data_IF_814168970179
#
_entry.id   IF_814168970179
#
_cell.length_a   1.000
_cell.length_b   1.000
_cell.length_c   1.000
_cell.angle_alpha   90.00
_cell.angle_beta   90.00
_cell.angle_gamma   90.00
#
_symmetry.space_group_name_H-M   'P 1'
#
loop_
_entity.id
_entity.type
_entity.pdbx_description
1 polymer ?
#
# COMPACT_ATOMS: atom_id res chain seq x y z
N UNK A 1 9.54 -14.22 65.94
CA UNK A 1 10.71 -12.95 65.52
C UNK A 1 11.03 -13.45 63.90
N UNK A 2 10.56 -14.36 63.62
CA UNK A 2 10.49 -14.85 61.79
C UNK A 2 9.56 -14.10 61.35
N UNK A 3 8.33 -13.58 61.73
CA UNK A 3 7.12 -13.02 61.24
C UNK A 3 7.41 -11.57 61.52
N UNK A 4 7.84 -11.00 62.74
CA UNK A 4 8.22 -9.65 62.32
C UNK A 4 9.80 -8.75 61.48
N UNK A 5 10.53 -9.99 61.30
CA UNK A 5 11.19 -9.45 60.28
C UNK A 5 10.91 -9.09 58.41
N UNK A 6 10.23 -10.44 58.26
CA UNK A 6 9.54 -10.35 57.18
C UNK A 6 8.40 -9.08 56.85
N UNK A 7 7.69 -8.61 57.85
CA UNK A 7 6.88 -7.29 57.91
C UNK A 7 8.08 -5.96 57.53
N UNK A 8 9.20 -6.19 57.96
CA UNK A 8 10.19 -5.35 58.31
C UNK A 8 10.89 -4.96 56.95
N UNK A 9 11.03 -6.24 56.12
CA UNK A 9 11.38 -6.44 54.70
C UNK A 9 10.36 -5.92 53.43
N UNK A 10 9.20 -6.39 53.97
CA UNK A 10 8.19 -5.90 52.79
C UNK A 10 7.81 -4.23 52.90
N UNK A 11 8.07 -3.69 53.75
CA UNK A 11 7.79 -2.20 54.09
C UNK A 11 8.76 -1.94 53.46
N UNK A 12 10.15 -2.19 53.66
CA UNK A 12 11.74 -1.57 52.73
C UNK A 12 11.26 -1.90 51.18
N UNK A 13 10.56 -2.98 50.82
CA UNK A 13 10.10 -2.85 49.49
C UNK A 13 8.95 -1.93 48.87
N UNK A 14 7.79 -2.03 49.67
CA UNK A 14 6.99 -0.86 49.26
C UNK A 14 7.74 0.49 49.46
N UNK A 15 8.46 0.67 50.38
CA UNK A 15 8.93 2.02 50.47
C UNK A 15 9.74 2.43 49.35
N UNK A 16 10.83 1.20 48.94
CA UNK A 16 11.53 1.70 47.40
C UNK A 16 10.47 1.42 46.29
N UNK A 17 9.61 0.52 46.24
CA UNK A 17 8.84 0.98 44.89
C UNK A 17 8.16 1.88 45.08
N UNK A 18 7.65 2.58 46.02
CA UNK A 18 6.86 3.87 45.96
C UNK A 18 8.00 5.05 46.31
N UNK A 19 9.41 5.01 45.82
CA UNK A 19 10.58 6.43 45.59
C UNK A 19 10.48 5.87 43.98
N UNK A 20 10.87 4.83 43.72
CA UNK A 20 10.79 4.27 42.76
C UNK A 20 9.89 4.94 41.57
N UNK A 21 8.76 4.76 41.97
CA UNK A 21 7.04 5.21 41.24
C UNK A 21 7.41 6.93 41.38
N UNK A 22 7.37 7.31 42.49
CA UNK A 22 7.47 9.01 42.57
C UNK A 22 8.39 9.42 41.90
N UNK A 23 9.57 8.92 41.03
CA UNK A 23 10.68 9.14 40.40
C UNK A 23 10.25 9.10 38.95
N UNK A 24 9.88 7.99 38.80
CA UNK A 24 8.81 7.63 37.77
C UNK A 24 8.11 8.76 37.08
N UNK A 25 6.83 9.52 37.78
CA UNK A 25 6.22 10.23 37.76
C UNK A 25 6.90 11.40 37.44
N UNK A 26 8.01 12.03 38.14
CA UNK A 26 8.49 13.07 38.56
C UNK A 26 9.27 12.99 37.26
N UNK A 27 9.95 12.05 36.21
CA UNK A 27 10.44 12.01 34.85
C UNK A 27 9.53 12.14 33.95
N UNK A 28 7.80 11.67 33.89
CA UNK A 28 7.35 12.07 33.01
C UNK A 28 6.73 13.21 33.30
N UNK A 29 6.44 13.77 34.34
CA UNK A 29 6.46 15.62 34.48
C UNK A 29 7.15 16.07 34.33
N UNK A 30 8.44 15.86 34.05
CA UNK A 30 9.39 16.57 33.33
C UNK A 30 9.76 16.47 32.17
N UNK A 31 8.80 15.31 31.73
CA UNK A 31 9.09 15.31 30.16
C UNK A 31 7.59 16.18 29.39
N UNK A 32 6.71 15.73 30.50
CA UNK A 32 5.26 16.26 29.96
C UNK A 32 5.41 18.16 30.17
N UNK A 33 6.88 18.64 30.91
CA UNK A 33 6.89 19.57 30.92
C UNK A 33 7.88 20.17 30.11
N UNK A 34 8.49 19.57 29.46
CA UNK A 34 9.70 19.42 28.13
C UNK A 34 9.17 19.92 26.93
N UNK A 35 8.02 18.84 27.04
CA UNK A 35 7.00 18.76 25.83
C UNK A 35 6.05 19.89 25.34
N UNK A 36 5.63 20.74 26.83
CA UNK A 36 4.90 21.91 26.89
C UNK A 36 5.59 23.02 26.60
N UNK A 37 6.89 23.09 26.83
CA UNK A 37 7.68 24.19 26.45
C UNK A 37 8.41 24.00 25.07
N UNK A 38 8.46 23.07 24.68
CA UNK A 38 8.88 22.89 23.27
C UNK A 38 7.70 22.94 22.41
N UNK A 39 6.32 22.54 23.17
CA UNK A 39 5.07 23.22 22.63
C UNK A 39 4.90 25.01 22.32
N UNK A 40 5.15 25.62 23.91
CA UNK A 40 5.08 26.66 24.06
C UNK A 40 6.58 28.05 23.05
N UNK A 41 7.55 27.60 22.74
CA UNK A 41 8.54 27.99 21.84
C UNK A 41 8.22 27.49 20.20
N UNK A 42 6.71 26.55 20.30
CA UNK A 42 6.38 26.36 18.69
C UNK A 42 5.39 27.53 18.89
N UNK A 43 4.81 28.04 19.98
CA UNK A 43 3.21 29.21 19.29
C UNK A 43 3.15 30.12 18.64
N UNK A 44 4.37 30.81 17.92
CA UNK A 44 4.96 31.77 17.08
C UNK A 44 4.93 30.67 15.48
N UNK A 45 4.69 29.35 15.55
CA UNK A 45 4.69 28.90 14.42
C UNK A 45 3.54 28.16 14.11
N UNK A 46 2.54 28.08 14.05
CA UNK A 46 0.86 27.45 13.98
C UNK A 46 1.97 25.96 12.72
N UNK A 47 2.05 25.29 13.28
CA UNK A 47 2.09 23.63 12.92
C UNK A 47 0.41 23.63 12.61
N UNK A 48 0.14 23.82 11.21
CA UNK A 48 -1.86 24.00 10.81
C UNK A 48 -1.59 22.36 11.29
N UNK A 49 -2.85 22.00 11.89
CA UNK A 49 -3.60 20.34 11.83
C UNK A 49 -3.84 20.51 10.67
N UNK A 50 -2.82 19.84 10.10
CA UNK A 50 -2.59 19.05 9.01
C UNK A 50 -4.11 18.48 8.91
N UNK A 51 -5.07 19.06 7.68
CA UNK A 51 -6.66 18.47 7.16
C UNK A 51 -6.15 16.86 6.44
N UNK A 52 -7.60 15.97 7.40
CA UNK A 52 -7.74 14.99 6.38
C UNK A 52 -7.26 14.07 5.11
N UNK A 53 -7.48 15.64 4.17
CA UNK A 53 -7.18 15.44 2.56
C UNK A 53 -5.94 15.55 2.84
N UNK A 54 -5.33 17.07 3.21
CA UNK A 54 -3.96 16.61 3.26
C UNK A 54 -3.06 15.50 4.05
N UNK A 55 -3.81 14.91 4.69
CA UNK A 55 -3.04 13.26 5.17
C UNK A 55 -2.84 12.92 4.15
N UNK A 56 -4.04 12.53 3.44
CA UNK A 56 -4.38 11.32 2.21
C UNK A 56 -3.62 11.67 1.22
N UNK A 57 -3.24 12.80 0.80
CA UNK A 57 -2.28 13.83 -0.33
C UNK A 57 -1.22 12.77 0.06
N UNK A 58 -0.62 13.38 0.99
CA UNK A 58 0.78 13.42 1.61
C UNK A 58 1.05 11.42 1.37
N UNK A 59 0.04 10.39 1.96
CA UNK A 59 0.42 9.04 1.57
C UNK A 59 0.25 8.85 0.31
N UNK A 60 -0.44 9.45 -0.58
CA UNK A 60 -0.63 9.37 -2.07
C UNK A 60 0.66 9.59 -2.41
N UNK A 61 1.41 10.79 -2.06
CA UNK A 61 2.69 10.80 -2.89
C UNK A 61 3.84 10.16 -2.43
N UNK A 62 3.20 9.84 -0.98
CA UNK A 62 4.53 8.69 -0.50
C UNK A 62 4.27 7.72 -1.23
N UNK A 63 3.17 6.66 -1.64
CA UNK A 63 3.16 5.35 -2.35
C UNK A 63 3.78 5.77 -3.94
N UNK A 64 3.22 7.26 -4.49
CA UNK A 64 3.46 7.38 -6.14
C UNK A 64 5.44 7.41 -5.26
N UNK A 65 6.09 8.13 -4.85
CA UNK A 65 7.88 7.90 -4.89
C UNK A 65 8.13 6.84 -4.82
N UNK A 66 7.05 6.00 -3.79
CA UNK A 66 7.81 4.16 -3.93
C UNK A 66 8.06 3.94 -4.56
N UNK A 67 6.38 3.67 -5.39
CA UNK A 67 6.47 3.08 -6.81
C UNK A 67 7.19 3.54 -8.09
N UNK A 68 7.62 4.71 -8.05
CA UNK A 68 8.37 5.75 -9.10
C UNK A 68 9.91 5.02 -8.92
N UNK A 69 10.55 4.54 -8.16
CA UNK A 69 11.46 4.35 -7.33
C UNK A 69 11.77 2.42 -7.53
N UNK A 70 10.56 1.87 -7.75
CA UNK A 70 10.77 0.62 -7.83
C UNK A 70 10.49 0.27 -9.55
N UNK A 71 9.75 1.33 -10.22
CA UNK A 71 9.37 1.02 -11.71
C UNK A 71 10.92 1.03 -12.41
N UNK A 72 11.55 2.88 -12.22
CA UNK A 72 12.61 3.03 -12.76
C UNK A 72 13.56 1.76 -12.34
N UNK A 73 13.63 1.59 -11.18
CA UNK A 73 14.61 0.35 -10.72
C UNK A 73 14.53 -0.73 -11.68
N UNK A 74 13.38 -1.63 -12.39
CA UNK A 74 13.21 -2.70 -12.80
C UNK A 74 13.27 -2.37 -14.17
N UNK A 75 13.00 -1.26 -13.97
CA UNK A 75 13.35 -0.62 -15.82
C UNK A 75 15.34 -0.43 -16.26
N UNK A 76 15.65 -0.39 -15.44
CA UNK A 76 17.19 -0.07 -14.97
C UNK A 76 17.95 -1.54 -15.56
N UNK A 77 17.17 -2.59 -14.17
CA UNK A 77 17.44 -3.83 -14.79
C UNK A 77 17.28 -4.47 -15.56
N UNK A 78 16.06 -4.30 -16.69
CA UNK A 78 15.41 -5.12 -17.60
C UNK A 78 17.10 -4.16 -19.04
N UNK A 79 17.31 -2.93 -18.51
CA UNK A 79 18.02 -2.61 -19.73
C UNK A 79 19.53 -3.30 -19.09
N UNK A 80 19.72 -3.69 -18.43
CA UNK A 80 21.37 -4.24 -17.82
C UNK A 80 21.49 -5.65 -18.63
N UNK A 81 20.11 -6.62 -18.28
CA UNK A 81 19.71 -7.76 -18.15
C UNK A 81 19.82 -8.00 -20.06
N UNK A 82 18.64 -6.68 -20.80
CA UNK A 82 19.07 -7.02 -22.08
C UNK A 82 20.00 -7.14 -22.72
N UNK A 83 21.30 -6.20 -22.23
CA UNK A 83 22.32 -5.95 -23.10
C UNK A 83 23.75 -6.82 -22.90
N UNK A 84 23.59 -7.91 -21.73
CA UNK A 84 24.55 -8.53 -21.64
C UNK A 84 24.30 -9.88 -22.87
N UNK A 85 25.12 -10.92 -22.98
CA UNK A 85 25.66 -11.74 -23.55
C UNK A 85 25.46 -12.83 -23.25
N UNK A 86 24.92 -12.89 -21.95
CA UNK A 86 24.50 -14.36 -21.49
C UNK A 86 22.88 -13.65 -20.70
N UNK A 87 21.85 -13.97 -20.95
CA UNK A 87 20.27 -13.04 -20.72
C UNK A 87 19.92 -14.27 -19.77
N UNK A 88 19.56 -13.60 -18.20
CA UNK A 88 18.98 -14.70 -17.33
C UNK A 88 17.61 -14.58 -17.95
N UNK A 89 16.90 -14.84 -18.19
CA UNK A 89 15.36 -15.05 -18.90
C UNK A 89 14.31 -14.99 -17.43
N UNK A 90 14.68 -16.14 -16.70
CA UNK A 90 14.07 -15.74 -15.31
C UNK A 90 13.83 -14.13 -14.87
N UNK A 91 15.69 -14.06 -14.82
CA UNK A 91 15.53 -12.41 -13.96
C UNK A 91 15.17 -11.39 -14.72
N UNK A 92 14.87 -11.61 -16.35
CA UNK A 92 14.34 -10.64 -17.01
C UNK A 92 12.57 -10.61 -16.93
N UNK A 93 12.01 -11.67 -16.66
CA UNK A 93 10.80 -11.67 -16.79
C UNK A 93 10.36 -10.87 -15.41
N UNK A 94 11.04 -11.26 -14.48
CA UNK A 94 10.93 -11.09 -13.18
C UNK A 94 10.88 -9.36 -12.83
N UNK A 95 11.78 -8.72 -13.87
CA UNK A 95 12.17 -7.33 -13.88
C UNK A 95 10.74 -6.83 -14.58
N UNK A 96 10.53 -7.07 -15.74
CA UNK A 96 9.38 -7.08 -16.53
C UNK A 96 7.81 -7.07 -15.69
N UNK A 97 7.90 -8.13 -14.85
CA UNK A 97 6.68 -8.14 -13.55
C UNK A 97 6.56 -6.87 -13.06
N UNK A 98 7.76 -6.77 -12.60
CA UNK A 98 7.79 -5.57 -11.37
C UNK A 98 7.98 -4.47 -11.92
N UNK A 99 8.33 -4.10 -12.92
CA UNK A 99 7.71 -2.59 -14.01
C UNK A 99 6.46 -2.99 -14.32
N UNK A 100 6.16 -3.88 -14.70
CA UNK A 100 4.19 -3.76 -14.94
C UNK A 100 3.69 -3.35 -14.36
N UNK A 101 3.91 -4.33 -13.19
CA UNK A 101 2.54 -3.76 -11.63
C UNK A 101 3.06 -2.65 -11.04
N UNK A 102 4.32 -2.04 -10.90
CA UNK A 102 4.45 -0.72 -10.36
C UNK A 102 4.09 0.61 -11.35
N UNK A 103 4.36 0.22 -12.41
CA UNK A 103 3.19 1.06 -13.68
C UNK A 103 1.58 0.99 -13.52
N UNK A 104 1.30 0.17 -13.29
CA UNK A 104 0.24 0.24 -13.44
C UNK A 104 -0.80 0.36 -12.01
N UNK A 105 0.22 0.84 -10.78
CA UNK A 105 -0.02 1.05 -9.75
C UNK A 105 0.02 2.88 -10.12
N UNK A 106 1.20 3.30 -11.12
CA UNK A 106 1.45 4.73 -10.81
C UNK A 106 0.22 5.36 -11.28
N UNK A 107 -0.19 4.98 -12.17
CA UNK A 107 -1.87 5.44 -13.18
C UNK A 107 -2.87 5.37 -12.27
N UNK A 108 -2.94 4.58 -11.13
CA UNK A 108 -4.07 4.79 -9.93
C UNK A 108 -3.64 5.43 -9.21
N UNK A 109 -2.50 5.63 -9.00
CA UNK A 109 -1.66 6.67 -7.37
C UNK A 109 -1.90 8.41 -8.28
N UNK A 110 -1.97 8.44 -9.78
CA UNK A 110 -1.21 9.86 -10.44
C UNK A 110 -2.76 10.45 -10.74
N UNK A 111 -3.99 9.39 -10.86
CA UNK A 111 -5.36 9.38 -11.27
C UNK A 111 -6.15 10.21 -9.54
N UNK A 112 -5.74 9.48 -8.93
CA UNK A 112 -5.78 10.02 -7.49
C UNK A 112 -6.06 10.80 -7.46
N UNK A 113 -4.06 11.66 -7.26
CA UNK A 113 -3.45 12.78 -7.09
C UNK A 113 -4.46 14.09 -7.36
N UNK A 114 -4.27 13.45 -8.79
CA UNK A 114 -4.89 14.49 -9.38
C UNK A 114 -6.52 14.95 -9.60
N UNK A 115 -7.01 14.02 -8.99
CA UNK A 115 -8.23 13.94 -8.56
C UNK A 115 -8.50 14.71 -6.72
N UNK A 116 -7.53 14.33 -6.47
CA UNK A 116 -7.51 15.26 -4.69
C UNK A 116 -6.78 16.86 -4.95
N UNK A 117 -6.47 17.18 -6.07
CA UNK A 117 -5.37 18.52 -6.45
C UNK A 117 -6.65 19.35 -6.98
N UNK A 118 -7.61 18.59 -7.71
CA UNK A 118 -9.04 19.50 -7.72
C UNK A 118 -10.35 19.88 -6.74
N UNK A 119 -10.15 19.05 -6.00
CA UNK A 119 -10.42 19.04 -4.47
C UNK A 119 -9.75 20.16 -3.16
N UNK A 120 -8.77 20.58 -3.77
CA UNK A 120 -8.34 21.91 -3.21
C UNK A 120 -8.09 23.05 -3.79
N UNK A 121 -8.60 24.38 -3.04
CA UNK A 121 -8.94 25.52 -3.64
C UNK A 121 -6.90 25.87 -4.59
N UNK A 122 -7.71 26.50 -5.36
CA UNK A 122 -6.73 26.82 -6.71
C UNK A 122 -5.28 27.45 -6.35
N UNK A 123 -5.25 28.27 -5.37
CA UNK A 123 -3.90 28.78 -4.61
C UNK A 123 -3.43 28.23 -3.59
N UNK A 124 -3.76 26.94 -3.58
CA UNK A 124 -3.12 26.34 -2.36
C UNK A 124 -1.32 25.84 -2.69
N UNK A 125 -0.08 25.95 -1.32
CA UNK A 125 1.17 25.96 -1.81
C UNK A 125 1.24 24.24 -2.12
N UNK A 126 1.09 23.62 -1.34
CA UNK A 126 1.34 21.78 -1.92
C UNK A 126 0.64 21.85 -3.29
N UNK A 127 -1.01 22.77 -4.13
CA UNK A 127 -0.55 21.90 -5.27
C UNK A 127 0.51 22.16 -6.60
N UNK A 128 1.38 23.26 -6.21
CA UNK A 128 2.27 23.45 -6.63
C UNK A 128 3.33 22.38 -6.61
N UNK A 129 3.71 22.49 -5.92
CA UNK A 129 4.69 20.73 -5.24
C UNK A 129 4.12 19.72 -5.85
N UNK A 130 2.57 19.68 -5.90
CA UNK A 130 2.17 17.65 -6.81
C UNK A 130 2.66 18.31 -8.19
N UNK A 131 1.82 19.10 -8.63
CA UNK A 131 2.02 19.56 -10.36
C UNK A 131 3.54 19.45 -10.76
N UNK A 132 4.49 19.87 -10.26
CA UNK A 132 5.75 19.81 -10.15
C UNK A 132 6.50 18.78 -9.92
N UNK A 133 5.80 17.73 -8.70
CA UNK A 133 6.18 16.27 -8.90
C UNK A 133 5.64 15.65 -10.31
N UNK A 134 4.69 15.57 -10.69
CA UNK A 134 3.43 15.06 -11.39
C UNK A 134 4.37 15.16 -13.24
N UNK A 135 4.86 16.52 -13.09
CA UNK A 135 6.06 16.84 -14.26
C UNK A 135 7.13 16.32 -14.71
N UNK A 136 7.88 16.39 -13.51
CA UNK A 136 9.30 15.59 -13.43
C UNK A 136 9.41 14.14 -13.93
N UNK A 137 8.44 13.33 -13.62
CA UNK A 137 7.86 12.03 -13.94
C UNK A 137 7.60 12.01 -15.47
N UNK A 138 7.09 13.32 -16.57
CA UNK A 138 6.32 13.12 -17.61
C UNK A 138 7.42 13.49 -18.39
N UNK A 139 8.52 13.77 -17.95
CA UNK A 139 9.73 14.19 -18.60
C UNK A 139 10.73 12.84 -18.90
N UNK A 140 11.63 12.83 -20.22
CA UNK A 140 12.12 11.47 -20.34
C UNK A 140 13.90 12.62 -19.55
N UNK A 141 14.72 11.23 -18.93
CA UNK A 141 15.06 12.42 -17.65
C UNK A 141 16.69 12.31 -18.63
N UNK A 142 16.78 13.74 -19.81
CA UNK A 142 18.34 14.13 -19.66
C UNK A 142 19.07 15.05 -18.54
N UNK A 143 19.41 14.35 -17.67
CA UNK A 143 20.90 14.22 -16.84
C UNK A 143 21.15 13.42 -15.37
N UNK A 144 21.91 12.79 -15.85
CA UNK A 144 22.39 12.10 -14.55
C UNK A 144 23.23 12.67 -13.34
N UNK A 145 22.91 13.62 -12.43
CA UNK A 145 23.05 14.47 -11.84
C UNK A 145 22.42 14.70 -10.69
N UNK A 146 21.26 14.47 -10.26
CA UNK A 146 20.18 14.43 -9.68
C UNK A 146 20.07 13.23 -8.19
N UNK A 147 21.64 12.43 -7.96
CA UNK A 147 21.38 11.42 -6.79
C UNK A 147 21.55 12.09 -5.51
N UNK A 148 21.66 13.39 -5.39
CA UNK A 148 21.48 14.33 -4.17
C UNK A 148 20.16 15.16 -3.94
N UNK A 149 18.99 13.93 -4.16
CA UNK A 149 17.65 14.74 -2.93
C UNK A 149 17.30 13.60 -2.09
N UNK A 150 18.13 13.49 -1.05
CA UNK A 150 18.03 13.27 -0.33
C UNK A 150 18.19 13.96 1.28
N UNK A 151 18.44 15.04 0.84
CA UNK A 151 17.82 16.27 1.86
C UNK A 151 16.84 17.32 2.09
N UNK A 152 15.26 16.96 1.31
CA UNK A 152 14.47 17.32 1.52
C UNK A 152 13.74 15.93 1.92
N UNK A 153 13.84 15.61 3.24
CA UNK A 153 12.91 14.78 4.01
C UNK A 153 12.30 15.82 5.22
N UNK A 154 12.10 16.82 5.25
CA UNK A 154 11.51 17.83 6.22
C UNK A 154 10.11 17.99 5.89
N UNK A 155 9.77 17.17 4.99
CA UNK A 155 8.14 17.38 4.89
C UNK A 155 7.15 16.57 4.83
N UNK A 156 8.07 15.10 5.16
CA UNK A 156 6.98 13.73 5.38
C UNK A 156 6.78 13.44 6.46
N UNK A 157 5.53 14.01 7.01
CA UNK A 157 4.29 14.00 8.55
C UNK A 157 4.64 12.53 8.84
N UNK A 158 4.49 11.59 7.76
CA UNK A 158 4.53 10.26 7.80
C UNK A 158 5.95 9.30 8.69
N UNK A 159 5.44 9.38 9.56
CA UNK A 159 6.83 8.48 10.74
C UNK A 159 6.40 7.30 9.95
N UNK A 160 7.84 6.68 9.72
CA UNK A 160 8.10 5.39 9.57
C UNK A 160 7.07 4.19 10.17
N UNK A 161 6.59 3.53 9.92
CA UNK A 161 5.67 2.39 10.71
C UNK A 161 6.37 1.67 11.59
N UNK A 162 6.39 1.06 12.76
CA UNK A 162 6.86 -0.29 13.04
C UNK A 162 6.80 -1.25 12.37
N UNK A 163 8.01 -2.07 12.54
CA UNK A 163 8.35 -3.69 12.07
C UNK A 163 7.56 -4.29 13.05
N UNK A 164 6.26 -5.45 12.65
CA UNK A 164 5.18 -6.31 13.05
C UNK A 164 5.75 -7.85 13.32
N UNK A 165 5.84 -8.26 13.96
CA UNK A 165 5.92 -9.67 13.62
C UNK A 165 4.75 -10.76 14.92
N UNK A 166 4.24 -11.10 14.21
CA UNK A 166 2.74 -11.93 14.35
C UNK A 166 1.92 -12.37 13.32
N UNK A 167 0.83 -12.61 13.68
CA UNK A 167 -0.23 -13.16 12.79
C UNK A 167 -1.23 -12.16 12.35
N UNK A 168 -1.89 -12.23 11.37
CA UNK A 168 -2.77 -10.90 10.54
C UNK A 168 -4.15 -11.55 10.05
N UNK A 169 -5.21 -12.02 10.48
CA UNK A 169 -6.41 -12.42 10.20
C UNK A 169 -6.92 -10.93 9.39
N UNK A 170 -7.38 -11.22 8.07
CA UNK A 170 -8.37 -10.50 7.32
C UNK A 170 -9.29 -11.46 6.48
N UNK A 171 -10.10 -10.89 6.90
CA UNK A 171 -11.43 -11.18 6.24
C UNK A 171 -12.17 -9.87 4.92
N UNK A 172 -11.81 -10.47 3.85
CA UNK A 172 -12.48 -9.48 2.56
C UNK A 172 -13.54 -10.35 2.01
N UNK A 173 -14.91 -9.25 2.65
CA UNK A 173 -16.32 -9.34 2.19
C UNK A 173 -16.75 -9.38 0.39
N UNK A 174 -15.86 -7.86 0.10
CA UNK A 174 -16.84 -7.40 -1.17
C UNK A 174 -16.01 -6.62 -1.64
N UNK A 175 -16.47 -5.76 -2.54
CA UNK A 175 -16.07 -4.33 -3.11
C UNK A 175 -16.96 -4.03 -3.63
N UNK A 176 -17.45 -2.70 -3.69
CA UNK A 176 -18.04 -1.60 -4.84
C UNK A 176 -17.77 -0.54 -5.35
N UNK A 177 -18.65 0.51 -6.16
CA UNK A 177 -18.41 1.73 -6.82
C UNK A 177 -16.58 1.34 -7.69
N UNK A 178 -16.23 -0.12 -7.84
CA UNK A 178 -14.49 0.46 -8.46
C UNK A 178 -14.62 1.16 -9.74
N UNK A 179 -13.58 1.44 -9.68
CA UNK A 179 -13.26 2.43 -11.09
C UNK A 179 -13.23 1.48 -12.40
N UNK A 180 -14.28 1.84 -13.56
CA UNK A 180 -15.19 1.15 -15.18
C UNK A 180 -13.38 1.76 -15.78
N UNK A 181 -13.14 2.45 -15.47
CA UNK A 181 -12.28 3.49 -16.88
C UNK A 181 -11.27 3.67 -16.13
N UNK A 182 -9.97 2.74 -16.27
CA UNK A 182 -8.92 2.68 -15.72
C UNK A 182 -7.96 3.50 -16.40
N UNK A 183 -7.27 4.44 -16.15
CA UNK A 183 -6.70 5.45 -17.27
C UNK A 183 -4.72 4.37 -17.41
N UNK A 184 -4.28 4.64 -18.61
CA UNK A 184 -3.22 4.41 -19.27
C UNK A 184 -3.32 1.89 -19.77
N UNK A 185 -4.65 2.10 -19.67
CA UNK A 185 -5.47 0.61 -20.05
C UNK A 185 -5.81 0.38 -21.45
N UNK A 186 -5.53 -0.17 -22.08
CA UNK A 186 -6.07 -0.80 -23.73
C UNK A 186 -6.18 -2.04 -23.71
N UNK A 187 -7.26 -2.76 -24.75
CA UNK A 187 -7.58 -3.94 -25.44
C UNK A 187 -6.79 -4.08 -26.32
N UNK A 188 -5.48 -3.73 -26.53
CA UNK A 188 -4.46 -3.55 -27.26
C UNK A 188 -2.99 -4.64 -26.52
N UNK A 189 -2.74 -4.26 -25.54
CA UNK A 189 -1.83 -4.46 -24.02
C UNK A 189 -2.13 -6.01 -23.99
N UNK A 190 -1.26 -7.08 -23.69
CA UNK A 190 -1.01 -7.96 -23.46
C UNK A 190 -1.06 -8.19 -21.57
N UNK A 191 -1.60 -9.09 -21.13
CA UNK A 191 -2.04 -8.29 -19.62
C UNK A 191 -1.71 -9.97 -19.05
N UNK A 192 -0.88 -9.68 -17.95
CA UNK A 192 -0.59 -10.69 -16.82
C UNK A 192 -1.93 -10.52 -15.60
N UNK A 193 -2.85 -11.36 -15.77
CA UNK A 193 -3.56 -11.24 -14.85
C UNK A 193 -3.47 -11.80 -13.57
N UNK A 194 -3.19 -11.77 -11.97
CA UNK A 194 -3.03 -12.43 -10.88
C UNK A 194 -3.24 -14.46 -11.50
N UNK A 195 -2.52 -15.09 -11.03
CA UNK A 195 -2.39 -16.01 -11.85
C UNK A 195 -3.67 -17.32 -10.45
N UNK A 196 -4.01 -17.20 -9.06
CA UNK A 196 -3.94 -17.88 -8.39
C UNK A 196 -5.80 -18.13 -7.91
N UNK A 197 -6.67 -18.74 -8.69
CA UNK A 197 -8.27 -18.82 -7.57
C UNK A 197 -7.67 -19.98 -7.26
N UNK A 198 -8.46 -19.70 -5.94
CA UNK A 198 -8.86 -21.02 -5.04
C UNK A 198 -9.39 -22.73 -5.41
N UNK A 199 -10.09 -21.85 -6.41
CA UNK A 199 -11.11 -22.79 -7.31
C UNK A 199 -10.85 -23.27 -8.28
N UNK A 200 -10.13 -22.97 -8.93
CA UNK A 200 -9.38 -23.25 -9.96
C UNK A 200 -8.05 -24.51 -9.49
N UNK A 201 -8.64 -25.77 -9.60
CA UNK A 201 -7.78 -27.38 -9.43
C UNK A 201 -6.89 -26.87 -10.94
N UNK A 202 -5.59 -27.07 -10.00
CA UNK A 202 -4.29 -27.03 -10.93
C UNK A 202 -4.43 -27.70 -12.54
N UNK A 203 -4.42 -27.07 -13.12
CA UNK A 203 -4.30 -27.35 -14.55
C UNK A 203 -3.28 -27.11 -14.82
N UNK A 204 -2.36 -28.27 -14.91
CA UNK A 204 -1.35 -28.64 -14.56
C UNK A 204 -0.76 -28.30 -16.92
N UNK A 205 0.00 -27.35 -16.75
CA UNK A 205 0.98 -27.00 -18.14
C UNK A 205 0.84 -28.56 -18.75
N UNK A 206 0.08 -28.26 -19.65
CA UNK A 206 0.28 -28.42 -21.20
C UNK A 206 -0.80 -27.31 -22.23
N UNK A 207 -0.52 -26.33 -22.96
CA UNK A 207 -0.99 -25.80 -23.79
C UNK A 207 0.16 -25.49 -25.25
N UNK A 208 0.63 -26.64 -25.63
CA UNK A 208 1.36 -26.63 -26.99
C UNK A 208 1.04 -25.59 -27.82
N UNK A 209 1.60 -24.65 -28.39
CA UNK A 209 1.33 -23.66 -29.68
C UNK A 209 0.80 -24.54 -31.03
N UNK A 210 -0.36 -24.22 -31.39
CA UNK A 210 -1.58 -24.88 -32.29
C UNK A 210 -1.10 -23.72 -33.22
N UNK A 211 -0.26 -24.09 -34.60
CA UNK A 211 -0.88 -23.67 -35.58
C UNK A 211 -1.66 -23.29 -36.29
N UNK A 212 -2.63 -22.19 -36.46
CA UNK A 212 -3.54 -22.10 -37.74
C UNK A 212 -4.18 -20.54 -37.97
N UNK A 213 -3.24 -20.07 -38.89
CA UNK A 213 -4.06 -20.03 -40.49
C UNK A 213 -5.23 -19.02 -40.47
N UNK A 214 -4.96 -18.03 -41.22
CA UNK A 214 -6.12 -17.30 -41.61
C UNK A 214 -7.32 -17.79 -41.84
N UNK A 215 -7.89 -16.49 -41.27
CA UNK A 215 -9.29 -16.82 -41.82
C UNK A 215 -10.33 -15.68 -42.25
N UNK A 216 -10.40 -14.77 -43.27
CA UNK A 216 -11.35 -14.02 -43.25
C UNK A 216 -12.89 -13.93 -42.95
N UNK A 217 -13.32 -13.19 -42.08
CA UNK A 217 -15.10 -13.61 -42.03
C UNK A 217 -15.79 -12.14 -41.23
N UNK A 218 -16.36 -11.37 -41.83
CA UNK A 218 -16.95 -9.89 -41.57
C UNK A 218 -18.37 -10.60 -40.95
N UNK A 219 -18.23 -10.41 -39.27
CA UNK A 219 -19.94 -10.22 -38.60
C UNK A 219 -19.65 -8.80 -37.67
N UNK A 220 -20.48 -8.21 -37.73
CA UNK A 220 -21.30 -7.47 -36.79
C UNK A 220 -20.45 -6.87 -35.65
N UNK A 221 -21.20 -5.67 -34.68
CA UNK A 221 -20.41 -5.49 -33.65
C UNK A 221 -21.37 -5.94 -32.46
N UNK A 222 -20.44 -6.11 -31.90
CA UNK A 222 -20.78 -6.94 -30.62
C UNK A 222 -20.12 -6.19 -29.45
N UNK A 223 -21.01 -5.84 -28.64
CA UNK A 223 -21.14 -5.01 -27.43
C UNK A 223 -19.85 -5.60 -26.31
N UNK A 224 -18.94 -4.86 -26.08
CA UNK A 224 -17.93 -5.08 -24.99
C UNK A 224 -17.39 -6.92 -24.23
N UNK A 225 -16.43 -7.20 -24.35
CA UNK A 225 -15.82 -8.03 -23.86
C UNK A 225 -15.62 -7.90 -22.59
N UNK A 226 -16.00 -6.94 -21.48
CA UNK A 226 -16.08 -7.11 -20.26
C UNK A 226 -16.71 -7.42 -19.59
N UNK A 227 -15.43 -7.60 -18.54
CA UNK A 227 -15.99 -9.26 -17.65
C UNK A 227 -16.37 -7.99 -16.23
N UNK A 228 -17.66 -8.55 -15.42
CA UNK A 228 -18.05 -7.93 -14.09
C UNK A 228 -17.20 -8.73 -12.85
N UNK A 229 -16.34 -9.05 -13.21
CA UNK A 229 -15.61 -10.29 -12.05
C UNK A 229 -14.58 -9.68 -11.77
N UNK A 230 -14.28 -9.57 -10.28
CA UNK A 230 -13.40 -8.85 -9.65
C UNK A 230 -12.62 -9.60 -8.44
N UNK A 231 -11.12 -9.77 -8.92
CA UNK A 231 -9.97 -10.49 -7.69
C UNK A 231 -9.44 -8.96 -6.61
N UNK A 232 -9.04 -9.67 -5.14
CA UNK A 232 -8.37 -9.14 -4.92
C UNK A 232 -7.11 -9.75 -4.35
N UNK A 233 -5.83 -9.02 -3.90
CA UNK A 233 -4.33 -9.53 -3.79
C UNK A 233 -4.02 -9.33 -2.52
N UNK A 234 -3.80 -9.70 -1.72
CA UNK A 234 -3.36 -9.45 -0.41
C UNK A 234 -1.74 -9.54 -0.75
N UNK A 235 -0.54 -8.22 0.00
CA UNK A 235 0.56 -8.34 -0.07
C UNK A 235 0.55 -7.46 1.21
N UNK A 236 1.69 -8.31 1.96
CA UNK A 236 2.44 -7.39 2.98
C UNK A 236 4.59 -7.38 2.01
N UNK A 237 4.49 -5.81 2.29
CA UNK A 237 5.84 -5.23 1.68
C UNK A 237 5.74 -5.83 0.43
N UNK A 238 4.92 -6.05 -0.29
CA UNK A 238 5.35 -6.57 -1.73
C UNK A 238 4.98 -8.03 -2.21
N UNK A 239 5.34 -8.59 -0.90
CA UNK A 239 5.14 -9.85 -1.62
C UNK A 239 3.32 -10.14 -0.94
N UNK A 240 3.08 -10.97 -2.52
CA UNK A 240 1.70 -11.77 -2.39
C UNK A 240 1.70 -12.75 -1.30
N UNK A 241 0.81 -12.63 -0.56
CA UNK A 241 0.30 -13.51 0.76
C UNK A 241 -1.02 -14.07 0.86
N UNK A 242 -1.82 -13.60 -0.25
CA UNK A 242 -3.01 -13.84 -0.20
C UNK A 242 -3.98 -13.70 -1.80
N UNK A 243 -4.52 -14.22 -2.03
CA UNK A 243 -5.70 -13.52 -3.42
C UNK A 243 -7.22 -14.23 -3.61
N UNK A 244 -8.21 -13.82 -3.43
CA UNK A 244 -9.27 -13.93 -3.54
C UNK A 244 -9.54 -15.04 -4.72
N UNK A 245 -11.08 -15.42 -4.57
CA UNK A 245 -11.38 -16.26 -5.79
C UNK A 245 -12.47 -14.84 -6.92
N UNK A 246 -11.95 -15.22 -8.36
CA UNK A 246 -12.95 -13.83 -9.32
C UNK A 246 -14.43 -14.46 -8.73
N UNK A 247 -14.86 -13.27 -8.61
CA UNK A 247 -16.30 -12.93 -8.43
C UNK A 247 -16.69 -11.95 -9.08
N UNK A 248 -18.18 -12.04 -9.14
CA UNK A 248 -18.88 -10.55 -9.74
C UNK A 248 -18.91 -9.53 -8.58
N UNK A 249 -19.11 -8.25 -8.88
CA UNK A 249 -18.64 -7.14 -7.84
C UNK A 249 -19.85 -7.21 -6.58
N UNK A 250 -19.40 -6.93 -5.81
CA UNK A 250 -20.47 -6.68 -4.76
C UNK A 250 -20.18 -6.42 -3.65
N UNK A 251 -20.86 -6.31 -2.66
CA UNK A 251 -20.60 -5.97 -1.14
C UNK A 251 -19.97 -7.55 -0.06
N UNK A 252 -20.45 -8.62 -0.89
CA UNK A 252 -20.23 -9.65 -0.31
C UNK A 252 -19.75 -10.85 -1.11
N UNK A 253 -19.37 -10.09 -2.15
CA UNK A 253 -18.54 -10.83 -3.18
C UNK A 253 -18.02 -12.56 -2.96
N UNK A 254 -16.54 -11.88 -1.74
CA UNK A 254 -15.63 -13.02 -1.86
C UNK A 254 -15.81 -13.88 -0.24
N UNK A 255 -16.60 -12.94 0.73
CA UNK A 255 -16.57 -13.35 2.35
C UNK A 255 -15.61 -15.00 2.34
N UNK A 256 -13.96 -14.18 2.27
CA UNK A 256 -12.91 -14.90 2.27
C UNK A 256 -12.17 -14.68 3.69
N UNK A 257 -11.89 -15.61 4.26
CA UNK A 257 -10.70 -15.08 5.58
C UNK A 257 -9.23 -15.71 4.91
N UNK A 258 -8.08 -15.35 5.48
CA UNK A 258 -7.01 -15.29 5.15
C UNK A 258 -6.25 -15.29 6.44
N UNK A 259 -5.19 -15.95 6.74
CA UNK A 259 -4.48 -16.04 8.14
C UNK A 259 -2.72 -15.79 7.40
N UNK A 260 -2.26 -14.37 7.58
CA UNK A 260 -1.03 -13.99 7.00
C UNK A 260 0.00 -14.03 8.51
N UNK A 261 1.05 -14.63 8.01
CA UNK A 261 2.61 -14.48 9.10
C UNK A 261 2.63 -13.26 9.12
N UNK A 262 3.52 -12.45 9.77
CA UNK A 262 4.31 -11.26 9.87
C UNK A 262 5.37 -11.51 10.22
N UNK A 263 6.32 -11.18 9.51
CA UNK A 263 8.09 -11.15 9.59
C UNK A 263 8.47 -9.81 9.17
N UNK A 264 8.23 -9.07 10.32
CA UNK A 264 8.87 -7.59 10.59
C UNK A 264 8.18 -6.73 9.47
N UNK A 265 6.69 -7.16 9.35
CA UNK A 265 6.23 -6.43 7.79
C UNK A 265 5.67 -5.21 8.60
N UNK A 266 5.07 -4.39 7.51
CA UNK A 266 5.12 -2.85 7.99
C UNK A 266 4.11 -2.49 7.40
N UNK A 267 3.28 -3.22 6.50
CA UNK A 267 2.08 -2.64 5.72
C UNK A 267 1.58 -3.92 4.96
N UNK A 268 0.11 -3.78 4.90
CA UNK A 268 -0.35 -4.51 4.21
C UNK A 268 -1.35 -3.95 2.97
N UNK A 269 -0.92 -4.26 1.65
CA UNK A 269 -1.34 -3.81 0.16
C UNK A 269 -2.45 -4.43 0.14
N UNK A 270 -3.43 -4.09 -0.25
CA UNK A 270 -4.74 -4.94 -0.81
C UNK A 270 -5.08 -4.19 -2.25
N UNK A 271 -4.68 -4.61 -3.15
CA UNK A 271 -5.28 -5.04 -5.12
C UNK A 271 -5.99 -5.49 -5.50
N UNK A 272 -6.96 -4.83 -6.07
CA UNK A 272 -8.30 -5.03 -6.78
C UNK A 272 -7.92 -5.35 -8.27
N UNK A 273 -8.69 -6.06 -8.46
CA UNK A 273 -8.14 -6.62 -10.02
C UNK A 273 -9.49 -6.72 -10.87
N UNK A 274 -9.52 -6.14 -12.18
CA UNK A 274 -10.93 -7.17 -13.03
C UNK A 274 -10.50 -8.09 -13.83
N UNK A 275 -11.33 -8.63 -14.10
CA UNK A 275 -10.85 -10.24 -15.47
C UNK A 275 -10.74 -9.55 -16.29
N UNK A 276 -10.24 -8.85 -17.05
CA UNK A 276 -10.35 -8.13 -18.12
C UNK A 276 -9.36 -7.68 -18.71
N UNK A 277 -9.26 -6.71 -19.65
CA UNK A 277 -8.02 -5.53 -20.06
C UNK A 277 -7.63 -4.71 -18.99
N UNK A 278 -8.51 -4.55 -18.40
CA UNK A 278 -8.66 -3.41 -17.44
C UNK A 278 -7.67 -3.90 -16.30
N UNK A 279 -7.46 -5.19 -15.57
CA UNK A 279 -6.40 -5.01 -15.21
C UNK A 279 -5.98 -4.55 -13.70
N UNK A 280 -5.48 -4.15 -12.87
CA UNK A 280 -5.48 -3.56 -11.74
C UNK A 280 -5.89 -2.25 -11.49
N UNK A 281 -7.22 -2.01 -11.15
CA UNK A 281 -8.24 -1.08 -10.85
C UNK A 281 -8.40 0.11 -10.04
N UNK A 282 -7.88 -0.81 -8.65
CA UNK A 282 -8.01 0.18 -6.90
C UNK A 282 -7.00 0.05 -6.08
N UNK A 283 -6.54 0.31 -5.39
CA UNK A 283 -4.95 0.08 -4.04
C UNK A 283 -5.64 0.66 -3.11
N UNK A 284 -5.23 -0.30 -1.90
CA UNK A 284 -4.92 0.70 -0.62
C UNK A 284 -4.26 0.14 0.21
N UNK A 285 -3.44 0.47 0.71
CA UNK A 285 -2.44 0.57 1.96
C UNK A 285 -3.25 0.98 3.24
N UNK A 286 -2.48 -0.56 4.12
CA UNK A 286 -3.08 -0.08 5.62
C UNK A 286 -1.86 -0.42 6.14
N UNK A 287 -1.36 0.37 7.81
CA UNK A 287 -0.39 0.67 8.35
C UNK A 287 -0.86 -0.59 9.74
N UNK A 288 0.25 -1.37 9.21
CA UNK A 288 -0.07 -2.81 10.18
C UNK A 288 -0.28 -1.73 11.89
N UNK A 289 0.87 -1.15 12.41
CA UNK A 289 0.57 -0.37 13.70
C UNK A 289 -0.86 0.07 14.21
N UNK A 290 -1.66 0.05 13.11
CA UNK A 290 -2.61 0.83 13.67
C UNK A 290 -3.92 -0.10 14.11
N UNK A 291 -3.19 -1.61 14.41
CA UNK A 291 -3.80 -2.53 14.22
C UNK A 291 -3.66 -3.33 15.48
N UNK A 292 -2.94 -3.01 16.38
CA UNK A 292 -1.88 -3.50 17.66
C UNK A 292 -2.62 -3.41 18.72
N UNK A 293 -4.29 -3.75 18.96
CA UNK A 293 -5.36 -3.53 19.83
C UNK A 293 -5.77 -4.73 20.27
N UNK A 294 -5.56 -6.25 19.39
CA UNK A 294 -6.22 -7.21 19.52
C UNK A 294 -7.35 -7.60 19.06
N UNK A 295 -7.53 -6.37 18.90
CA UNK A 295 -9.30 -6.06 18.54
C UNK A 295 -9.46 -6.23 17.03
N UNK A 296 -11.06 -6.66 16.40
CA UNK A 296 -11.16 -6.99 14.91
C UNK A 296 -12.16 -5.95 15.08
N UNK A 297 -11.39 -5.26 13.64
CA UNK A 297 -11.38 -3.55 13.20
C UNK A 297 -12.38 -4.25 12.08
N UNK A 298 -13.69 -4.04 11.98
CA UNK A 298 -14.65 -4.01 10.70
C UNK A 298 -14.33 -2.70 10.32
N UNK A 299 -14.29 -2.68 8.84
CA UNK A 299 -13.85 -1.28 8.45
C UNK A 299 -14.67 -1.51 6.89
N UNK A 300 -15.02 -0.13 6.37
CA UNK A 300 -15.33 0.62 5.11
C UNK A 300 -14.18 1.26 4.69
N UNK A 301 -13.14 0.74 3.58
CA UNK A 301 -11.95 0.99 3.46
C UNK A 301 -11.64 1.77 2.49
N UNK A 302 -11.63 3.03 1.63
CA UNK A 302 -12.25 3.70 0.62
C UNK A 302 -10.29 3.14 -0.15
N UNK A 303 -10.98 2.86 -1.49
CA UNK A 303 -10.04 2.11 -2.48
C UNK A 303 -9.14 3.67 -3.54
N UNK A 304 -8.14 3.85 -3.71
CA UNK A 304 -7.40 4.57 -4.44
C UNK A 304 -7.23 4.07 -6.18
N UNK A 305 -8.06 4.88 -6.97
CA UNK A 305 -8.56 6.29 -7.10
C UNK A 305 -9.94 6.14 -6.53
N UNK A 306 -10.65 5.55 -6.73
CA UNK A 306 -12.44 4.62 -6.35
C UNK A 306 -12.65 3.59 -5.77
N UNK A 307 -13.68 3.61 -4.82
CA UNK A 307 -14.51 2.45 -4.76
C UNK A 307 -14.27 2.44 -3.33
N UNK A 308 -14.99 1.29 -3.12
CA UNK A 308 -15.30 1.19 -1.52
C UNK A 308 -15.09 -0.56 -1.01
N UNK A 309 -13.64 -1.35 -0.37
CA UNK A 309 -13.90 -2.22 0.31
C UNK A 309 -14.19 -2.86 1.09
N UNK A 310 -15.18 -3.70 1.90
CA UNK A 310 -15.50 -4.52 2.45
C UNK A 310 -14.55 -5.33 3.21
N UNK A 311 -13.50 -4.89 4.52
CA UNK A 311 -13.08 -5.84 5.10
C UNK A 311 -13.28 -6.04 6.74
N UNK A 312 -12.73 -6.97 7.58
CA UNK A 312 -12.44 -7.15 8.49
C UNK A 312 -11.19 -7.28 8.90
N UNK A 313 -10.30 -6.80 10.08
CA UNK A 313 -8.73 -7.17 9.81
C UNK A 313 -8.75 -7.68 11.68
N UNK A 314 -8.04 -8.31 12.22
CA UNK A 314 -7.72 -8.51 13.64
C UNK A 314 -6.12 -9.00 13.97
N UNK A 315 -5.43 -8.70 14.52
CA UNK A 315 -3.57 -8.90 14.57
C UNK A 315 -3.39 -9.45 15.89
N UNK A 316 -2.84 -10.89 15.58
CA UNK A 316 -2.28 -11.16 17.47
C UNK A 316 -0.93 -11.14 17.08
N UNK A 317 -0.57 -10.43 18.21
CA UNK A 317 1.20 -10.59 18.52
C UNK A 317 1.63 -12.06 19.82
#
# INVERSE_FOLDING_TARGET
>A
TITFMWDRKLLATAQQMLQDSKTKIEVIRMQILQAVQTNELAYDNAKPVISPLELRMEELRHHFRIEYAVAEGAKNVMKLLGSGKVTDRKALSEAQARFNESSQKLDLLKYSLEQRLNELPKNHPKSSIIIEELSLVSSPTLSPRQSVISTQNQYSTLSKPAALTGTLEVRLMGCQDILESVPGRSKATSITLPGWSPNEARSSFISRPSKSKSGSGRNLLKTDDLSNEVCAVLKLDNTVAGQTSWKPISNQSWDQKFTLELDRSRELEISVYWRDWRSLCAVKFLRLEDFLDNQRHGMCLYLEPQGTLFAEVRMFL
#
